data_IF_893475174572
#
_entry.id   IF_893475174572
#
_cell.length_a   1.000
_cell.length_b   1.000
_cell.length_c   1.000
_cell.angle_alpha   90.00
_cell.angle_beta   90.00
_cell.angle_gamma   90.00
#
_symmetry.space_group_name_H-M   'P 1'
#
loop_
_entity.id
_entity.type
_entity.pdbx_description
1 polymer ?
#
# COMPACT_ATOMS: atom_id res chain seq x y z
N UNK A 1 -32.79 -6.33 3.55
CA UNK A 1 -32.20 -5.32 3.44
C UNK A 1 -30.38 -6.23 3.61
N UNK A 2 -29.92 -5.91 1.74
CA UNK A 2 -28.39 -6.16 2.13
C UNK A 2 -27.89 -5.38 3.39
N UNK A 3 -26.89 -6.15 3.67
CA UNK A 3 -26.21 -5.28 4.83
C UNK A 3 -24.59 -4.46 3.64
N UNK A 4 -24.38 -3.69 4.52
CA UNK A 4 -22.86 -2.88 3.62
C UNK A 4 -22.09 -3.63 3.24
N UNK A 5 -22.13 -4.91 3.59
CA UNK A 5 -21.05 -5.98 3.16
C UNK A 5 -20.82 -6.56 1.83
N UNK A 6 -23.10 -6.79 1.64
CA UNK A 6 -23.20 -7.27 0.99
C UNK A 6 -23.10 -5.81 -0.76
N UNK A 7 -23.38 -4.68 -0.18
CA UNK A 7 -22.99 -3.88 -1.09
C UNK A 7 -21.81 -3.35 -1.83
N UNK A 8 -21.03 -3.94 -1.00
CA UNK A 8 -19.88 -4.14 -1.55
C UNK A 8 -19.10 -5.12 -2.39
N UNK A 9 -19.85 -5.77 -1.64
CA UNK A 9 -19.29 -7.46 -2.90
C UNK A 9 -19.78 -7.24 -4.55
N UNK A 10 -21.31 -6.23 -3.97
CA UNK A 10 -21.41 -5.72 -5.60
C UNK A 10 -21.08 -4.62 -6.75
N UNK A 11 -20.34 -4.22 -5.52
CA UNK A 11 -19.91 -2.51 -6.10
C UNK A 11 -18.54 -2.30 -6.73
N UNK A 12 -18.26 -2.15 -8.19
CA UNK A 12 -16.96 -2.07 -8.36
C UNK A 12 -16.22 -0.96 -7.92
N UNK A 13 -15.68 -1.49 -6.52
CA UNK A 13 -14.55 -0.88 -5.80
C UNK A 13 -13.21 -0.50 -6.48
N UNK A 14 -12.59 0.17 -6.53
CA UNK A 14 -11.48 0.60 -7.31
C UNK A 14 -10.82 1.89 -7.40
N UNK A 15 -9.80 1.98 -7.23
CA UNK A 15 -9.10 3.43 -6.99
C UNK A 15 -7.67 3.75 -7.71
N UNK A 16 -6.98 4.65 -8.80
CA UNK A 16 -5.53 4.91 -9.12
C UNK A 16 -5.47 6.21 -8.73
N UNK A 17 -3.93 5.74 -8.18
CA UNK A 17 -3.31 7.08 -8.15
C UNK A 17 -1.62 7.32 -8.62
N UNK A 18 -1.49 8.27 -9.38
CA UNK A 18 -0.12 8.58 -9.30
C UNK A 18 0.57 8.90 -8.27
N UNK A 19 1.96 8.59 -8.15
CA UNK A 19 2.90 9.76 -7.07
C UNK A 19 4.02 9.23 -7.81
N UNK A 20 4.96 10.79 -7.62
CA UNK A 20 6.15 11.07 -7.95
C UNK A 20 7.02 10.46 -6.77
N UNK A 21 8.21 9.65 -6.94
CA UNK A 21 9.35 9.64 -5.68
C UNK A 21 9.90 10.62 -5.98
N UNK A 22 9.99 11.48 -4.69
CA UNK A 22 10.79 12.43 -4.42
C UNK A 22 11.74 11.84 -3.25
N UNK A 23 13.30 12.77 -3.33
CA UNK A 23 14.09 12.05 -2.35
C UNK A 23 13.98 11.74 -0.67
N UNK A 24 12.94 12.36 -0.20
CA UNK A 24 12.60 12.24 1.27
C UNK A 24 12.30 10.91 1.61
N UNK A 25 11.22 10.03 0.22
CA UNK A 25 10.67 9.05 0.00
C UNK A 25 11.43 7.30 -0.26
N UNK A 26 12.20 8.15 -0.98
CA UNK A 26 13.26 6.78 -1.78
C UNK A 26 14.03 6.37 -0.26
N UNK A 27 14.24 4.86 -0.54
CA UNK A 27 15.34 4.12 0.19
C UNK A 27 16.38 4.21 -0.62
N UNK A 28 17.93 4.24 0.34
CA UNK A 28 19.18 3.44 -0.28
C UNK A 28 19.42 2.71 -0.41
N UNK A 29 19.53 1.80 -1.30
CA UNK A 29 20.40 0.50 -1.81
C UNK A 29 21.69 0.59 -2.26
N UNK A 30 22.40 -0.70 -1.62
CA UNK A 30 23.84 -0.63 -1.61
C UNK A 30 24.41 0.39 -0.66
N UNK A 31 25.40 0.47 -0.16
CA UNK A 31 26.78 1.52 0.73
C UNK A 31 25.94 0.97 1.80
N UNK A 32 26.76 1.57 2.71
CA UNK A 32 26.69 1.65 4.26
C UNK A 32 25.25 2.78 4.50
N UNK A 33 24.54 2.68 5.66
CA UNK A 33 23.71 3.22 6.13
C UNK A 33 23.95 3.52 7.72
N UNK A 34 23.99 5.10 7.79
CA UNK A 34 24.67 5.30 9.77
C UNK A 34 23.45 5.02 10.39
N UNK A 35 22.10 5.76 9.76
CA UNK A 35 20.94 5.25 10.73
C UNK A 35 20.07 4.75 9.34
N UNK A 36 19.38 3.52 9.58
CA UNK A 36 18.80 2.86 9.17
C UNK A 36 17.25 3.37 9.29
N UNK A 37 16.93 3.38 7.75
CA UNK A 37 15.45 4.05 8.20
C UNK A 37 14.66 2.79 8.48
N UNK A 38 13.37 2.35 8.82
CA UNK A 38 12.57 1.29 9.12
C UNK A 38 12.46 0.05 8.39
N UNK A 39 13.06 0.44 7.03
CA UNK A 39 13.87 -0.99 6.39
C UNK A 39 15.04 -1.70 7.01
N UNK A 40 15.31 -2.52 6.75
CA UNK A 40 16.46 -2.73 6.94
C UNK A 40 17.44 -2.85 5.31
N UNK A 41 17.67 -1.63 4.72
CA UNK A 41 17.86 -1.94 2.91
C UNK A 41 19.40 -2.37 3.23
N UNK A 42 19.59 -3.07 2.22
CA UNK A 42 21.15 -3.23 2.10
C UNK A 42 22.08 -2.65 3.06
N UNK A 43 22.73 -3.78 3.62
CA UNK A 43 23.96 -4.14 4.63
C UNK A 43 25.20 -4.53 3.90
N UNK A 44 25.55 -4.75 2.29
CA UNK A 44 26.81 -4.28 1.97
C UNK A 44 27.19 -2.84 2.15
N UNK A 45 28.36 -3.24 2.25
CA UNK A 45 29.39 -2.23 2.86
C UNK A 45 30.41 -1.40 1.96
N UNK A 46 29.74 -0.94 0.86
CA UNK A 46 30.67 -0.55 0.05
C UNK A 46 30.04 1.12 0.14
N UNK A 47 30.81 1.89 0.46
CA UNK A 47 30.90 3.47 0.87
C UNK A 47 30.70 4.33 -0.53
N UNK A 48 29.93 4.79 -1.31
CA UNK A 48 29.35 5.64 -2.03
C UNK A 48 29.13 4.83 -3.22
N UNK A 49 28.53 3.69 -2.94
CA UNK A 49 27.79 3.03 -4.25
C UNK A 49 26.33 2.80 -4.00
N UNK A 50 25.35 3.83 -3.15
CA UNK A 50 24.06 3.90 -2.55
C UNK A 50 23.39 4.43 -3.77
N UNK A 51 22.57 3.75 -4.38
CA UNK A 51 21.49 4.12 -5.25
C UNK A 51 19.91 4.03 -4.20
N UNK A 52 19.52 5.26 -4.78
CA UNK A 52 18.05 5.75 -4.24
C UNK A 52 16.80 5.45 -5.16
N UNK A 53 16.25 4.42 -4.50
CA UNK A 53 14.93 4.04 -5.33
C UNK A 53 13.81 3.77 -4.69
N UNK A 54 12.73 3.43 -4.71
CA UNK A 54 11.30 3.34 -4.16
C UNK A 54 11.69 2.23 -3.64
N UNK A 55 11.62 2.22 -2.18
CA UNK A 55 11.91 1.38 -1.42
C UNK A 55 10.11 0.45 -1.38
N UNK A 56 9.84 -0.59 -0.64
CA UNK A 56 8.46 -1.73 -1.01
C UNK A 56 8.23 -1.36 0.60
N UNK A 57 8.46 -1.12 1.76
CA UNK A 57 7.38 -0.08 2.30
C UNK A 57 7.21 1.10 1.91
N UNK A 58 7.66 2.24 1.54
CA UNK A 58 7.01 3.52 0.89
C UNK A 58 6.04 3.12 -0.38
N UNK A 59 6.01 1.49 -0.81
CA UNK A 59 5.18 1.24 -2.04
C UNK A 59 4.10 0.76 -1.45
N UNK A 60 4.03 -0.07 -0.20
CA UNK A 60 3.18 -0.57 0.21
C UNK A 60 2.52 0.40 1.36
N UNK A 61 2.72 1.62 2.03
CA UNK A 61 2.29 2.80 2.50
C UNK A 61 1.21 3.29 1.27
N UNK A 62 1.65 3.41 -0.04
CA UNK A 62 0.90 3.87 -1.08
C UNK A 62 0.15 2.53 -1.72
N UNK A 63 -0.03 1.84 -1.86
CA UNK A 63 -0.80 0.77 -1.63
C UNK A 63 -2.56 0.81 -0.91
N UNK A 64 -1.67 1.39 0.63
CA UNK A 64 -2.68 1.48 1.41
C UNK A 64 -3.61 2.26 1.57
N UNK A 65 -2.93 3.34 1.46
CA UNK A 65 -3.54 4.74 0.82
C UNK A 65 -4.36 4.75 -0.53
N UNK A 66 -4.33 3.54 -1.68
CA UNK A 66 -4.87 3.95 -2.47
C UNK A 66 -6.25 2.99 -1.97
N UNK A 67 -5.88 1.66 -1.55
CA UNK A 67 -7.34 0.80 -0.86
C UNK A 67 -8.35 1.28 -0.01
N UNK A 68 -7.66 2.56 0.82
CA UNK A 68 -8.52 3.27 1.57
C UNK A 68 -9.46 4.36 0.92
N UNK A 69 -8.37 4.88 -0.43
CA UNK A 69 -9.34 5.77 -1.16
C UNK A 69 -10.60 5.04 -1.78
N UNK A 70 -10.12 4.29 -2.20
CA UNK A 70 -11.29 2.66 -3.01
C UNK A 70 -12.35 2.66 -1.95
N UNK A 71 -12.34 2.77 -1.20
CA UNK A 71 -13.01 1.90 0.36
C UNK A 71 -14.01 3.31 0.37
N UNK A 72 -13.64 5.06 0.76
CA UNK A 72 -14.24 5.49 0.84
C UNK A 72 -15.60 5.67 0.70
N UNK A 73 -16.90 5.91 1.21
CA UNK A 73 -18.00 5.86 1.21
C UNK A 73 -18.91 4.93 0.44
N UNK A 74 -18.07 3.86 0.86
CA UNK A 74 -18.65 2.23 0.82
C UNK A 74 -18.93 1.42 2.45
N UNK A 75 -18.53 2.43 3.30
CA UNK A 75 -18.42 1.31 4.26
C UNK A 75 -19.46 1.97 5.17
N UNK A 76 -19.87 0.96 6.13
CA UNK A 76 -21.29 1.37 6.76
C UNK A 76 -20.57 2.76 8.06
N UNK A 77 -22.02 3.32 8.15
CA UNK A 77 -21.50 4.71 9.30
C UNK A 77 -20.79 3.94 10.90
N UNK A 78 -19.77 4.75 10.99
CA UNK A 78 -19.29 4.51 12.26
C UNK A 78 -17.81 3.56 12.07
N UNK A 79 -17.93 3.07 11.05
CA UNK A 79 -16.50 1.74 10.72
C UNK A 79 -15.97 2.38 9.65
N UNK A 80 -14.27 2.10 10.43
CA UNK A 80 -13.46 1.92 9.49
C UNK A 80 -12.60 0.77 8.90
N UNK A 81 -11.94 0.75 7.88
CA UNK A 81 -11.02 -0.66 7.77
C UNK A 81 -9.53 -0.17 8.27
N UNK A 82 -8.93 -1.12 8.76
CA UNK A 82 -7.76 -1.58 9.20
C UNK A 82 -6.82 -2.63 8.19
N UNK A 83 -6.17 -2.09 8.09
CA UNK A 83 -4.73 -3.13 7.42
C UNK A 83 -4.36 -4.27 8.44
N UNK A 84 -4.63 -5.18 7.97
CA UNK A 84 -4.26 -6.78 8.79
C UNK A 84 -3.11 -7.33 7.89
N UNK A 85 -3.16 -7.56 6.88
CA UNK A 85 -2.20 -8.61 6.18
C UNK A 85 -1.70 -7.60 4.56
N UNK A 86 -0.69 -7.90 4.33
CA UNK A 86 -0.20 -7.62 2.89
C UNK A 86 0.18 -8.82 2.60
N UNK A 87 0.81 -9.59 0.95
CA UNK A 87 1.63 -9.65 0.77
C UNK A 87 2.26 -8.94 -1.20
N UNK A 88 3.43 -8.66 -0.95
CA UNK A 88 3.47 -7.93 -2.36
C UNK A 88 5.15 -7.93 -2.66
N UNK A 89 4.87 -8.62 -4.03
CA UNK A 89 6.17 -8.78 -4.99
C UNK A 89 6.34 -7.10 -5.68
N UNK A 90 7.88 -6.81 -5.21
CA UNK A 90 8.26 -6.22 -5.81
C UNK A 90 9.14 -6.22 -7.22
N UNK A 91 9.03 -6.14 -8.09
CA UNK A 91 9.34 -6.73 -9.56
C UNK A 91 10.40 -5.51 -10.17
N UNK A 92 10.21 -4.91 -10.31
CA UNK A 92 11.54 -3.71 -11.29
C UNK A 92 11.44 -1.54 -10.01
N UNK A 93 12.68 -1.76 -10.19
CA UNK A 93 12.87 -0.34 -9.29
C UNK A 93 12.49 0.61 -10.10
N UNK A 94 12.28 1.77 -9.04
CA UNK A 94 12.35 3.36 -9.47
C UNK A 94 13.24 4.22 -9.25
N UNK A 95 13.45 5.00 -9.64
CA UNK A 95 14.55 6.27 -9.59
C UNK A 95 13.81 7.32 -8.73
N UNK A 96 14.00 8.25 -8.56
CA UNK A 96 13.81 9.60 -7.51
C UNK A 96 13.27 10.48 -8.76
N UNK A 97 12.18 11.14 -8.43
CA UNK A 97 11.33 11.65 -9.92
C UNK A 97 10.42 10.81 -10.41
N UNK A 98 10.69 9.01 -10.72
CA UNK A 98 9.80 8.79 -11.07
C UNK A 98 8.41 8.49 -10.61
N UNK A 99 7.74 8.38 -11.94
CA UNK A 99 6.18 8.43 -11.69
C UNK A 99 5.55 7.18 -11.51
N UNK A 100 4.73 6.80 -10.77
CA UNK A 100 4.11 5.20 -10.88
C UNK A 100 2.79 5.35 -10.03
N UNK A 101 1.80 4.72 -11.29
CA UNK A 101 0.40 4.59 -11.01
C UNK A 101 0.30 3.57 -10.09
N UNK A 102 -0.44 3.81 -8.93
CA UNK A 102 -1.00 2.60 -8.45
C UNK A 102 -2.51 2.21 -8.37
N UNK A 103 -2.64 1.09 -8.69
CA UNK A 103 -4.30 0.60 -8.86
C UNK A 103 -4.52 -0.76 -7.84
N UNK A 104 -5.72 -0.18 -6.91
CA UNK A 104 -6.08 -1.18 -6.15
C UNK A 104 -7.63 -1.71 -6.56
N UNK A 105 -8.22 -2.20 -6.13
CA UNK A 105 -9.61 -3.13 -6.96
C UNK A 105 -9.16 -4.17 -5.77
N UNK A 106 -10.83 -4.07 -5.31
CA UNK A 106 -11.76 -5.27 -4.30
C UNK A 106 -11.81 -6.14 -5.23
N UNK A 107 -11.21 -7.44 -4.70
CA UNK A 107 -11.85 -8.31 -5.44
C UNK A 107 -12.49 -9.75 -4.11
N UNK A 108 -12.68 -9.06 -2.98
CA UNK A 108 -13.14 -10.66 -2.09
C UNK A 108 -13.49 -9.81 -1.15
N UNK A 109 -14.63 -9.73 -0.48
CA UNK A 109 -15.26 -9.16 0.29
C UNK A 109 -15.80 -11.24 1.60
N UNK A 110 -15.10 -10.87 2.52
CA UNK A 110 -15.11 -12.33 3.60
C UNK A 110 -15.41 -11.94 4.96
N UNK A 111 -16.23 -11.57 5.13
CA UNK A 111 -16.59 -10.56 6.64
C UNK A 111 -15.94 -10.76 7.69
N UNK A 112 -15.47 -10.34 8.87
CA UNK A 112 -15.21 -8.58 8.74
C UNK A 112 -14.07 -7.99 7.54
N UNK A 113 -13.65 -9.21 6.66
CA UNK A 113 -12.48 -9.16 5.89
C UNK A 113 -12.73 -8.29 4.50
N UNK A 114 -12.19 -7.45 4.14
CA UNK A 114 -12.26 -7.51 2.31
C UNK A 114 -10.84 -7.51 2.07
N UNK A 115 -10.41 -8.04 0.88
CA UNK A 115 -9.57 -8.04 0.27
C UNK A 115 -9.06 -7.19 -1.33
N UNK A 116 -7.99 -6.55 -1.26
CA UNK A 116 -7.61 -5.82 -2.48
C UNK A 116 -6.50 -6.57 -3.49
N UNK A 117 -6.64 -6.59 -4.39
CA UNK A 117 -6.15 -6.94 -5.33
C UNK A 117 -4.85 -5.55 -5.99
N UNK A 118 -3.42 -5.28 -5.66
CA UNK A 118 -2.89 -4.10 -5.80
C UNK A 118 -1.86 -4.51 -7.07
N UNK A 119 -1.32 -3.39 -7.89
CA UNK A 119 -0.41 -3.62 -8.86
C UNK A 119 0.08 -1.86 -8.72
N UNK A 120 1.52 -1.99 -9.21
CA UNK A 120 2.03 -0.52 -9.26
C UNK A 120 2.72 -0.75 -10.80
N UNK A 121 2.57 0.54 -11.87
CA UNK A 121 3.44 0.40 -12.84
C UNK A 121 4.16 1.81 -13.10
N UNK A 122 5.17 1.53 -13.78
CA UNK A 122 6.11 2.98 -13.61
C UNK A 122 5.81 3.56 -15.13
N UNK A 123 5.39 4.95 -15.25
CA UNK A 123 4.68 5.24 -16.22
C UNK A 123 5.83 5.83 -17.26
N UNK A 124 6.74 5.76 -16.73
CA UNK A 124 7.76 6.45 -18.31
C UNK A 124 7.87 5.16 -19.52
N UNK A 125 7.50 3.57 -19.17
CA UNK A 125 7.41 2.80 -20.18
C UNK A 125 6.42 1.09 -19.77
N UNK A 126 5.75 2.01 -18.88
CA UNK A 126 4.39 0.90 -18.57
C UNK A 126 4.92 -0.23 -17.81
N UNK A 127 6.48 -0.63 -17.26
CA UNK A 127 6.70 -1.52 -16.43
C UNK A 127 6.37 -1.67 -15.30
N UNK A 128 5.48 -3.65 -14.92
CA UNK A 128 5.13 -3.57 -13.32
C UNK A 128 6.38 -3.55 -12.64
N UNK A 129 5.87 -2.75 -11.82
CA UNK A 129 6.80 -2.26 -10.67
C UNK A 129 6.47 -3.22 -9.67
N UNK A 130 5.34 -3.73 -8.70
CA UNK A 130 4.87 -4.64 -7.97
C UNK A 130 3.19 -4.68 -8.19
N UNK A 131 3.12 -6.08 -7.72
CA UNK A 131 1.77 -6.86 -7.41
C UNK A 131 1.84 -7.39 -5.90
N UNK A 132 0.37 -7.51 -5.69
CA UNK A 132 0.29 -7.75 -4.22
C UNK A 132 -1.02 -7.91 -3.74
N UNK A 133 -1.60 -8.31 -2.87
CA UNK A 133 -2.84 -8.39 -2.05
C UNK A 133 -2.56 -7.18 -1.18
N UNK A 134 -3.64 -6.95 -0.79
CA UNK A 134 -3.72 -6.43 0.70
C UNK A 134 -5.16 -6.70 1.33
N UNK A 135 -5.32 -7.19 2.73
CA UNK A 135 -5.77 -7.15 3.67
C UNK A 135 -6.87 -6.61 4.60
N UNK A 136 -7.79 -5.26 4.48
CA UNK A 136 -8.26 -5.01 5.75
C UNK A 136 -9.12 -5.52 6.28
N UNK A 137 -9.78 -5.03 7.78
CA UNK A 137 -10.49 -5.48 8.65
C UNK A 137 -11.15 -4.26 8.89
N UNK A 138 -12.79 -4.58 8.43
CA UNK A 138 -13.88 -3.71 8.78
C UNK A 138 -14.05 -3.59 10.22
N UNK A 139 -14.01 -2.46 11.02
CA UNK A 139 -14.03 -2.28 12.40
C UNK A 139 -15.17 -1.29 12.70
N UNK A 140 -15.79 -1.00 13.78
CA UNK A 140 -16.75 -0.46 14.76
C UNK A 140 -15.65 0.55 15.22
N UNK A 141 -15.57 1.94 15.03
CA UNK A 141 -14.55 2.83 15.24
C UNK A 141 -14.00 3.06 16.88
N UNK A 142 -15.52 3.17 17.58
CA UNK A 142 -15.65 3.31 18.85
C UNK A 142 -15.27 2.08 19.89
N UNK A 143 -15.39 1.34 19.04
CA UNK A 143 -15.34 -0.32 19.85
C UNK A 143 -13.42 -0.46 19.58
N UNK A 144 -13.05 -0.24 18.52
CA UNK A 144 -11.48 -0.42 18.08
C UNK A 144 -10.64 0.83 18.81
N UNK A 145 -11.19 1.77 18.91
CA UNK A 145 -10.83 2.84 20.25
C UNK A 145 -10.15 2.14 21.71
N UNK A 146 -11.78 1.48 22.08
CA UNK A 146 -11.72 1.18 23.45
C UNK A 146 -10.87 -0.12 23.72
N UNK A 147 -10.39 -0.60 22.68
CA UNK A 147 -9.59 -1.85 22.71
C UNK A 147 -7.84 -1.49 22.32
N UNK A 148 -7.16 -0.18 21.76
CA UNK A 148 -6.12 -0.06 21.94
C UNK A 148 -5.58 0.43 23.49
N UNK A 149 -4.92 -0.16 23.71
CA UNK A 149 -4.18 -0.02 25.41
C UNK A 149 -3.41 1.25 25.15
N UNK A 150 -3.39 1.92 26.39
CA UNK A 150 -3.00 3.12 26.78
C UNK A 150 -1.51 3.09 26.94
#
# INVERSE_FOLDING_TARGET
>A
MPDAFDALADANVRHDATFTLDGHHATPVFGRQDDPPSEPAATDATPGEAVDVLGTSYLLAQFGAVAREALRGHLPDGHGAVERGASISHLAPVSVDGEVTVTATLVRVSRPDVRFAVRAERDSDGAAVATGDLTFRVVDRERFRGSVPE
#
